data_IF_098418997018
#
_entry.id   IF_098418997018
#
_cell.length_a   1.000
_cell.length_b   1.000
_cell.length_c   1.000
_cell.angle_alpha   90.00
_cell.angle_beta   90.00
_cell.angle_gamma   90.00
#
_symmetry.space_group_name_H-M   'P 1'
#
loop_
_entity.id
_entity.type
_entity.pdbx_description
1 polymer ?
#
# COMPACT_ATOMS: atom_id res chain seq x y z
N UNK A 1 7.12 22.40 -22.62
CA UNK A 1 6.93 22.50 -22.02
C UNK A 1 6.02 21.39 -21.59
N UNK A 2 5.81 20.10 -22.41
CA UNK A 2 5.03 18.96 -22.08
C UNK A 2 5.60 18.57 -20.52
N UNK A 3 7.04 18.96 -20.38
CA UNK A 3 7.35 18.69 -19.06
C UNK A 3 6.61 18.80 -17.79
N UNK A 4 5.58 19.90 -18.08
CA UNK A 4 5.05 19.97 -16.77
C UNK A 4 4.03 19.31 -16.13
N UNK A 5 3.15 18.47 -17.44
CA UNK A 5 2.31 17.59 -17.49
C UNK A 5 3.26 16.07 -16.82
N UNK A 6 3.90 15.83 -16.95
CA UNK A 6 5.01 14.91 -16.63
C UNK A 6 4.97 14.91 -15.27
N UNK A 7 5.56 16.12 -14.81
CA UNK A 7 6.24 16.37 -13.54
C UNK A 7 5.24 16.43 -12.10
N UNK A 8 3.56 16.40 -12.55
CA UNK A 8 2.50 16.34 -11.93
C UNK A 8 2.16 14.87 -11.69
N UNK A 9 2.62 13.73 -12.57
CA UNK A 9 2.52 12.78 -12.00
C UNK A 9 4.00 12.30 -11.59
N UNK A 10 4.96 13.01 -11.06
CA UNK A 10 6.20 12.20 -10.71
C UNK A 10 6.45 12.10 -9.20
N UNK A 11 5.34 13.00 -8.74
CA UNK A 11 5.22 13.37 -7.52
C UNK A 11 5.55 11.93 -6.53
N UNK A 12 6.77 11.73 -5.74
CA UNK A 12 6.88 11.30 -5.11
C UNK A 12 6.56 10.86 -3.45
N UNK A 13 6.30 9.57 -3.21
CA UNK A 13 5.78 9.84 -1.11
C UNK A 13 6.47 10.00 -0.58
N UNK A 14 5.82 10.73 0.50
CA UNK A 14 7.11 10.98 1.57
C UNK A 14 6.28 10.34 3.03
N UNK A 15 7.66 9.76 3.84
CA UNK A 15 7.45 8.99 4.92
C UNK A 15 6.68 10.60 6.16
N UNK A 16 5.65 10.06 6.61
CA UNK A 16 4.86 11.29 7.10
C UNK A 16 4.35 10.52 8.51
N UNK A 17 4.77 11.49 9.81
CA UNK A 17 4.22 11.13 10.94
C UNK A 17 2.80 11.21 10.91
N UNK A 18 1.78 9.89 11.05
CA UNK A 18 0.32 9.59 11.28
C UNK A 18 -0.43 10.67 12.29
N UNK A 19 0.55 10.76 13.18
CA UNK A 19 -0.01 11.75 14.43
C UNK A 19 -0.47 12.81 13.85
N UNK A 20 0.52 13.88 12.98
CA UNK A 20 0.50 14.96 12.52
C UNK A 20 -1.11 15.21 11.15
N UNK A 21 -1.31 14.04 10.76
CA UNK A 21 -1.92 14.40 9.16
C UNK A 21 -3.44 13.24 9.66
N UNK A 22 -3.59 12.60 10.87
CA UNK A 22 -4.93 11.65 11.75
C UNK A 22 -5.87 12.42 10.52
N UNK A 23 -6.01 13.67 10.51
CA UNK A 23 -7.52 13.90 10.25
C UNK A 23 -8.05 13.98 8.69
N UNK A 24 -6.94 13.83 8.03
CA UNK A 24 -6.80 13.98 6.72
C UNK A 24 -6.72 12.37 6.43
N UNK A 25 -6.15 11.28 6.66
CA UNK A 25 -5.85 10.20 6.78
C UNK A 25 -7.04 9.20 7.04
N UNK A 26 -7.73 9.67 8.47
CA UNK A 26 -9.14 8.97 8.58
C UNK A 26 -9.76 8.82 7.51
N UNK A 27 -10.27 9.63 7.25
CA UNK A 27 -11.81 9.48 6.18
C UNK A 27 -11.02 8.31 4.74
N UNK A 28 -10.31 8.19 4.44
CA UNK A 28 -9.92 7.56 3.20
C UNK A 28 -9.79 5.70 3.96
N UNK A 29 -9.22 5.87 5.01
CA UNK A 29 -9.22 4.53 5.79
C UNK A 29 -10.79 4.24 5.70
N UNK A 30 -11.65 5.04 6.24
CA UNK A 30 -13.12 4.97 6.99
C UNK A 30 -13.71 4.22 5.35
N UNK A 31 -13.26 5.09 4.09
CA UNK A 31 -14.02 4.56 2.55
C UNK A 31 -13.53 3.51 2.53
N UNK A 32 -12.27 3.40 2.76
CA UNK A 32 -11.71 1.83 1.83
C UNK A 32 -12.74 0.60 2.68
N UNK A 33 -12.71 0.88 4.39
CA UNK A 33 -13.21 -0.47 5.25
C UNK A 33 -14.76 -0.68 4.54
N UNK A 34 -14.77 0.68 4.41
CA UNK A 34 -16.42 0.79 4.16
C UNK A 34 -16.86 0.12 2.57
N UNK A 35 -16.14 -0.06 1.85
CA UNK A 35 -16.20 -0.78 -0.02
C UNK A 35 -15.66 -1.90 0.25
N UNK A 36 -15.06 -2.40 1.45
CA UNK A 36 -14.24 -3.64 1.17
C UNK A 36 -14.65 -4.38 2.67
N UNK A 37 -16.13 -4.67 2.95
CA UNK A 37 -16.66 -5.34 4.36
C UNK A 37 -15.81 -6.73 5.02
N UNK A 38 -14.56 -6.96 3.53
CA UNK A 38 -14.64 -8.32 4.74
C UNK A 38 -13.19 -7.80 5.13
N UNK A 39 -12.79 -6.62 5.26
CA UNK A 39 -11.59 -6.31 5.97
C UNK A 39 -11.63 -6.02 7.56
N UNK A 40 -10.82 -6.47 8.34
CA UNK A 40 -11.17 -6.66 9.96
C UNK A 40 -10.48 -5.79 11.14
N UNK A 41 -9.69 -4.97 10.55
CA UNK A 41 -9.38 -3.77 11.00
C UNK A 41 -10.32 -2.67 10.94
N UNK A 42 -10.05 -1.64 12.00
CA UNK A 42 -10.75 -0.50 12.22
C UNK A 42 -10.07 0.85 12.00
N UNK A 43 -9.89 1.60 11.64
CA UNK A 43 -9.26 2.71 11.52
C UNK A 43 -7.89 3.08 12.39
N UNK A 44 -8.34 3.09 14.11
CA UNK A 44 -7.64 3.09 15.20
C UNK A 44 -6.29 1.87 15.12
N UNK A 45 -7.19 0.81 14.23
CA UNK A 45 -5.83 0.03 14.23
C UNK A 45 -4.97 0.44 13.41
N UNK A 46 -4.78 1.34 12.05
CA UNK A 46 -3.93 1.59 11.44
C UNK A 46 -2.74 2.50 12.04
N UNK A 47 -3.82 3.17 12.92
CA UNK A 47 -3.08 4.54 13.22
C UNK A 47 -2.89 4.20 14.71
N UNK A 48 -2.73 2.87 15.26
CA UNK A 48 -2.17 2.23 16.36
C UNK A 48 -1.00 1.84 15.68
N UNK A 49 -0.79 0.88 14.70
CA UNK A 49 0.33 0.17 13.74
C UNK A 49 1.24 1.32 13.49
N UNK A 50 1.09 2.14 12.84
CA UNK A 50 1.62 3.23 12.90
C UNK A 50 2.49 4.31 13.62
N UNK A 51 2.04 4.82 14.54
CA UNK A 51 2.60 5.10 15.81
C UNK A 51 3.64 4.05 16.59
N UNK A 52 3.01 2.91 16.55
CA UNK A 52 4.16 1.82 16.78
C UNK A 52 4.93 1.36 15.99
N UNK A 53 5.48 2.19 14.87
CA UNK A 53 6.10 1.65 14.25
C UNK A 53 6.34 0.23 13.75
N UNK A 54 5.29 -0.23 13.36
CA UNK A 54 4.91 -1.72 12.70
C UNK A 54 4.35 -1.44 11.31
N UNK A 55 3.82 0.19 11.08
CA UNK A 55 3.39 0.57 9.94
C UNK A 55 3.67 1.88 9.61
N UNK A 56 4.27 2.14 8.25
CA UNK A 56 4.53 3.34 7.84
C UNK A 56 3.93 3.97 6.75
N UNK A 57 3.30 5.19 6.92
CA UNK A 57 2.89 6.46 6.26
C UNK A 57 3.76 7.22 5.51
N UNK A 58 3.11 7.47 4.18
CA UNK A 58 3.83 7.80 2.96
C UNK A 58 2.88 8.24 2.51
N UNK A 59 2.86 9.80 2.22
CA UNK A 59 1.68 10.73 1.49
C UNK A 59 1.83 11.50 0.64
N UNK A 60 1.35 11.55 -0.46
CA UNK A 60 1.60 12.67 -1.51
C UNK A 60 0.33 13.89 -1.82
N UNK A 61 0.23 14.52 -2.46
CA UNK A 61 -0.80 15.13 -3.29
C UNK A 61 -1.60 14.54 -3.57
N UNK A 62 -1.55 13.40 -3.83
CA UNK A 62 -2.14 12.29 -4.75
C UNK A 62 -3.28 11.59 -3.99
N UNK A 63 -2.82 11.17 -2.46
CA UNK A 63 -3.54 9.92 -1.71
C UNK A 63 -1.90 9.88 -0.71
N UNK A 64 -2.21 8.47 -0.18
CA UNK A 64 -1.38 8.30 0.67
C UNK A 64 -1.25 6.55 0.69
N UNK A 65 -0.09 5.82 1.31
CA UNK A 65 0.21 4.65 1.29
C UNK A 65 0.53 4.27 2.62
N UNK A 66 0.14 3.11 3.04
CA UNK A 66 0.70 2.78 4.38
C UNK A 66 1.21 1.15 4.38
N UNK A 67 2.77 0.99 4.53
CA UNK A 67 3.48 -0.06 4.36
C UNK A 67 3.66 -1.19 5.60
N UNK A 68 3.89 -2.12 5.42
CA UNK A 68 4.55 -3.02 6.48
C UNK A 68 5.42 -3.59 6.22
N UNK A 69 6.08 -4.30 7.23
CA UNK A 69 7.23 -5.50 6.86
C UNK A 69 7.35 -6.57 7.30
N UNK A 70 6.90 -7.50 6.92
CA UNK A 70 6.56 -9.01 7.23
C UNK A 70 8.06 -9.60 7.15
N UNK A 71 8.38 -10.55 8.19
CA UNK A 71 9.24 -11.46 8.20
C UNK A 71 9.08 -13.34 8.16
N UNK A 72 9.57 -13.73 7.19
CA UNK A 72 9.52 -15.07 7.08
C UNK A 72 10.02 -15.64 8.55
N UNK A 73 8.83 -16.31 9.00
CA UNK A 73 9.32 -17.37 10.44
C UNK A 73 11.15 -18.19 10.44
N UNK A 74 10.88 -18.91 8.99
CA UNK A 74 11.89 -19.51 8.93
C UNK A 74 12.79 -19.17 8.33
N UNK A 75 13.17 -18.46 6.99
CA UNK A 75 13.96 -18.27 6.68
C UNK A 75 14.41 -16.41 7.05
N UNK A 76 13.75 -16.13 7.86
CA UNK A 76 13.79 -14.52 8.07
C UNK A 76 14.45 -13.58 6.84
N UNK A 77 14.02 -14.52 5.59
CA UNK A 77 13.24 -13.26 4.68
C UNK A 77 12.60 -12.25 5.05
N UNK A 78 12.72 -10.78 4.90
CA UNK A 78 11.62 -10.21 4.26
C UNK A 78 10.79 -9.64 3.32
N UNK A 79 9.55 -9.05 3.41
CA UNK A 79 8.88 -8.36 2.81
C UNK A 79 8.22 -7.21 2.31
N UNK A 80 8.63 -6.04 1.80
CA UNK A 80 7.73 -4.88 2.10
C UNK A 80 6.17 -5.43 1.62
N UNK A 81 5.12 -5.06 2.51
CA UNK A 81 3.78 -5.71 1.92
C UNK A 81 3.19 -3.85 1.70
N UNK A 82 2.54 -3.77 0.44
CA UNK A 82 1.61 -2.61 0.31
C UNK A 82 -0.09 -2.87 1.11
N UNK A 83 -0.03 -1.98 2.47
CA UNK A 83 -1.16 -3.17 3.09
C UNK A 83 -2.20 -2.30 2.89
N UNK A 84 -1.86 -0.72 2.71
CA UNK A 84 -3.03 0.17 2.17
C UNK A 84 -3.00 1.17 1.07
N UNK A 85 -3.60 1.50 0.34
CA UNK A 85 -3.23 2.33 -0.52
C UNK A 85 -4.53 2.98 -0.63
N UNK A 86 -4.37 4.59 -0.85
CA UNK A 86 -5.35 5.46 -1.29
C UNK A 86 -5.41 6.33 -2.34
N UNK A 87 -6.12 7.10 -2.79
CA UNK A 87 -5.81 8.30 -3.94
C UNK A 87 -7.08 8.79 -3.72
N UNK A 88 -7.00 10.37 -3.42
CA UNK A 88 -8.33 10.96 -3.36
C UNK A 88 -9.49 11.07 -4.20
N UNK A 89 -8.67 10.67 -5.61
CA UNK A 89 -9.71 10.61 -6.84
C UNK A 89 -9.61 9.24 -7.34
N UNK A 90 -10.77 9.15 -7.51
CA UNK A 90 -11.18 7.88 -8.51
C UNK A 90 -10.12 7.41 -9.66
N UNK A 91 -10.08 5.94 -9.80
CA UNK A 91 -9.10 5.47 -11.13
C UNK A 91 -7.61 5.20 -9.94
N UNK A 92 -7.76 5.56 -9.42
CA UNK A 92 -6.15 6.01 -8.91
C UNK A 92 -5.13 4.24 -8.98
N UNK A 93 -4.99 4.26 -9.88
CA UNK A 93 -3.60 3.39 -10.39
C UNK A 93 -2.02 4.19 -10.22
N UNK A 94 -2.41 5.25 -9.57
CA UNK A 94 -1.34 6.23 -9.52
C UNK A 94 0.11 5.57 -8.42
N UNK A 95 0.23 4.62 -8.09
CA UNK A 95 1.08 3.98 -7.15
C UNK A 95 1.36 2.97 -7.90
N UNK A 96 0.55 2.24 -8.90
CA UNK A 96 1.69 1.08 -9.18
C UNK A 96 3.03 1.70 -10.25
N UNK A 97 2.54 3.25 -10.69
CA UNK A 97 3.40 3.87 -11.71
C UNK A 97 4.47 4.41 -11.20
N UNK A 98 4.84 4.01 -9.65
CA UNK A 98 6.16 4.11 -8.70
C UNK A 98 6.82 2.95 -8.21
N UNK A 99 6.59 1.99 -9.31
CA UNK A 99 7.27 1.02 -9.13
C UNK A 99 8.33 0.91 -8.88
N UNK A 100 9.67 1.72 -9.30
CA UNK A 100 11.40 2.05 -9.30
C UNK A 100 10.93 2.33 -7.79
N UNK A 101 10.69 2.99 -7.27
CA UNK A 101 10.43 3.58 -5.90
C UNK A 101 9.81 2.83 -4.77
N UNK A 102 8.78 2.19 -5.29
CA UNK A 102 8.66 1.01 -4.21
C UNK A 102 10.05 -0.27 -4.30
N UNK A 103 10.70 -0.29 -5.49
CA UNK A 103 11.85 -1.17 -5.42
C UNK A 103 13.19 -0.94 -4.73
N UNK A 104 13.30 0.21 -5.08
CA UNK A 104 14.30 1.38 -4.21
C UNK A 104 14.05 1.40 -2.37
N UNK A 105 12.68 1.17 -2.13
CA UNK A 105 12.42 1.19 -0.40
C UNK A 105 12.50 -0.27 0.13
N UNK A 106 12.27 -1.10 -0.67
CA UNK A 106 12.26 -2.45 -0.13
C UNK A 106 13.40 -2.55 -0.18
N UNK A 107 14.55 -2.14 -1.59
CA UNK A 107 16.17 -2.65 -0.81
C UNK A 107 16.67 -1.81 0.45
N UNK A 108 16.28 -0.65 0.38
CA UNK A 108 16.48 -0.08 1.49
C UNK A 108 16.64 -0.82 2.78
N UNK A 109 15.15 -1.22 2.66
CA UNK A 109 14.83 -1.55 4.19
C UNK A 109 14.87 -2.89 4.21
N UNK A 110 15.90 -3.79 3.38
CA UNK A 110 16.58 -5.53 2.97
C UNK A 110 15.84 -6.60 3.04
N UNK A 111 14.47 -5.77 2.15
CA UNK A 111 13.43 -6.81 1.61
C UNK A 111 13.90 -7.98 0.54
N UNK A 112 13.42 -9.09 0.48
CA UNK A 112 13.81 -9.78 -0.40
C UNK A 112 12.43 -9.82 -1.61
N UNK A 113 11.25 -9.29 -1.09
CA UNK A 113 10.35 -9.09 -2.11
C UNK A 113 9.39 -7.86 -1.93
N UNK A 114 8.85 -7.80 -2.27
CA UNK A 114 7.44 -6.52 -2.51
C UNK A 114 6.04 -7.21 -2.84
N UNK A 115 5.17 -7.00 -2.16
CA UNK A 115 3.71 -7.79 -2.26
C UNK A 115 2.93 -6.81 -2.24
N UNK A 116 1.60 -7.10 -2.60
CA UNK A 116 0.59 -6.27 -2.36
C UNK A 116 -0.94 -7.51 -2.85
N UNK A 117 -1.94 -7.59 -1.67
CA UNK A 117 -2.86 -8.34 -1.35
C UNK A 117 -4.35 -7.69 -2.04
N UNK A 118 -5.01 -8.40 -2.90
CA UNK A 118 -6.02 -7.52 -3.04
C UNK A 118 -7.31 -8.36 -3.71
N UNK A 119 -8.67 -8.34 -3.70
CA UNK A 119 -9.14 -9.08 -4.56
C UNK A 119 -10.33 -8.61 -5.99
N UNK A 120 -9.46 -7.79 -6.46
CA UNK A 120 -9.69 -7.36 -7.65
C UNK A 120 -8.89 -7.74 -8.02
N UNK A 121 -9.42 -8.64 -9.27
CA UNK A 121 -9.48 -9.27 -10.46
C UNK A 121 -8.57 -8.61 -11.45
N UNK A 122 -8.54 -7.91 -11.64
CA UNK A 122 -7.94 -6.50 -12.79
C UNK A 122 -6.64 -6.42 -12.14
N UNK A 123 -6.42 -6.38 -10.95
CA UNK A 123 -4.99 -6.21 -10.92
C UNK A 123 -4.01 -6.97 -11.23
N UNK A 124 -4.41 -8.47 -11.06
CA UNK A 124 -3.50 -9.49 -11.73
C UNK A 124 -2.78 -9.30 -12.87
N UNK A 125 -3.80 -8.50 -13.96
CA UNK A 125 -3.09 -7.97 -15.46
C UNK A 125 -2.25 -7.24 -15.27
N UNK A 126 -2.68 -5.87 -13.95
CA UNK A 126 -2.27 -4.90 -14.57
C UNK A 126 -0.79 -4.80 -14.30
N UNK A 127 -0.49 -5.80 -13.08
CA UNK A 127 0.83 -6.05 -12.39
C UNK A 127 1.34 -6.97 -12.92
N UNK A 128 1.00 -7.79 -13.68
CA UNK A 128 1.76 -8.83 -14.33
C UNK A 128 2.39 -7.97 -15.98
N UNK A 129 1.92 -6.73 -15.60
CA UNK A 129 2.65 -5.79 -16.80
C UNK A 129 3.75 -5.09 -16.46
N UNK A 130 4.15 -5.04 -15.43
CA UNK A 130 5.19 -4.12 -14.25
C UNK A 130 5.80 -4.99 -13.93
N UNK A 131 5.83 -6.30 -14.18
CA UNK A 131 6.64 -8.13 -13.57
C UNK A 131 6.47 -8.42 -12.42
N UNK A 132 5.00 -7.86 -11.82
CA UNK A 132 4.49 -8.51 -10.41
C UNK A 132 4.30 -10.20 -11.11
N UNK A 133 4.03 -11.11 -10.44
CA UNK A 133 3.31 -12.25 -10.50
C UNK A 133 2.55 -12.54 -9.49
N UNK A 134 1.63 -13.23 -9.72
CA UNK A 134 0.72 -14.18 -9.13
C UNK A 134 1.59 -14.80 -7.92
N UNK A 135 1.66 -14.76 -6.82
CA UNK A 135 2.12 -15.32 -5.76
C UNK A 135 0.79 -16.83 -5.33
N UNK A 136 0.28 -16.20 -4.63
CA UNK A 136 -0.89 -17.46 -3.76
C UNK A 136 -2.21 -17.03 -4.27
N UNK A 137 -2.48 -18.23 -3.89
CA UNK A 137 -4.63 -17.49 -3.85
C UNK A 137 -4.97 -18.40 -2.74
N UNK A 138 -5.74 -17.94 -2.17
CA UNK A 138 -6.22 -18.20 -0.54
C UNK A 138 -7.65 -18.31 -1.45
N UNK A 139 -8.14 -20.15 -0.43
CA UNK A 139 -9.11 -20.36 -0.86
C UNK A 139 -9.88 -20.78 0.98
N UNK A 140 -10.92 -20.07 0.85
CA UNK A 140 -11.57 -20.05 2.11
C UNK A 140 -12.73 -20.37 1.98
N UNK A 141 -13.18 -20.71 3.27
CA UNK A 141 -14.21 -21.36 3.66
C UNK A 141 -15.19 -21.08 4.92
N UNK A 142 -16.33 -20.37 5.39
CA UNK A 142 -16.63 -20.04 6.85
C UNK A 142 -17.11 -21.45 7.29
N UNK A 143 -16.78 -21.60 8.48
CA UNK A 143 -17.19 -22.92 9.40
C UNK A 143 -18.40 -22.24 10.03
N UNK A 144 -19.37 -23.16 10.02
CA UNK A 144 -20.67 -22.75 10.53
C UNK A 144 -21.05 -23.70 12.08
#
# INVERSE_FOLDING_TARGET
MESTERRSTTELPVFTDIRQCWDKIKPGIVEIIKENPYLTYIPEDVYSECVNERAFLYTSSVGFLILTIEIDRFTKDKTLLLWIAYTYEKGGHEWLAHDEWFNDLAKEAGCKYLEARSRVPEMEAYTKKIGWELDTRIYRKDIK
#
